data_IF_023469411998
#
_entry.id   IF_023469411998
#
_cell.length_a   1.000
_cell.length_b   1.000
_cell.length_c   1.000
_cell.angle_alpha   90.00
_cell.angle_beta   90.00
_cell.angle_gamma   90.00
#
_symmetry.space_group_name_H-M   'P 1'
#
loop_
_entity.id
_entity.type
_entity.pdbx_description
1 polymer ?
#
# COMPACT_ATOMS: atom_id res chain seq x y z
N UNK A 1 -10.84 -17.15 -11.68
CA UNK A 1 -9.84 -16.15 -11.89
C UNK A 1 -10.45 -15.10 -11.03
N UNK A 2 -11.12 -14.58 -10.60
CA UNK A 2 -11.04 -13.49 -9.57
C UNK A 2 -11.12 -13.87 -8.12
N UNK A 3 -11.39 -14.69 -7.65
CA UNK A 3 -10.88 -15.40 -6.12
C UNK A 3 -9.26 -15.81 -6.12
N UNK A 4 -8.19 -16.12 -7.01
CA UNK A 4 -7.28 -16.35 -7.06
C UNK A 4 -6.82 -14.62 -7.35
N UNK A 5 -6.84 -13.99 -8.08
CA UNK A 5 -6.55 -12.49 -8.30
C UNK A 5 -6.38 -12.06 -6.67
N UNK A 6 -7.85 -12.40 -6.84
CA UNK A 6 -8.28 -11.65 -4.87
C UNK A 6 -7.17 -11.83 -3.97
N UNK A 7 -7.53 -13.15 -3.78
CA UNK A 7 -6.07 -14.54 -2.77
C UNK A 7 -4.96 -13.39 -3.00
N UNK A 8 -4.19 -13.43 -4.20
CA UNK A 8 -2.61 -13.16 -4.56
C UNK A 8 -2.70 -11.61 -3.72
N UNK A 9 -3.58 -10.73 -4.30
CA UNK A 9 -3.19 -9.10 -3.88
C UNK A 9 -3.43 -9.56 -1.88
N UNK A 10 -4.29 -9.94 -1.72
CA UNK A 10 -4.16 -10.15 0.21
C UNK A 10 -2.74 -10.64 0.65
N UNK A 11 -2.16 -11.33 0.23
CA UNK A 11 -1.02 -12.27 0.34
C UNK A 11 -0.16 -11.14 0.29
N UNK A 12 -0.07 -10.32 -1.01
CA UNK A 12 0.89 -9.06 -0.89
C UNK A 12 0.77 -8.20 -0.08
N UNK A 13 -0.46 -7.69 0.38
CA UNK A 13 -0.87 -6.79 1.31
C UNK A 13 -0.59 -7.25 3.37
N UNK A 14 -1.11 -8.99 2.82
CA UNK A 14 -0.59 -9.29 4.50
C UNK A 14 1.28 -9.20 4.83
N UNK A 15 1.61 -9.34 3.60
CA UNK A 15 3.39 -9.10 3.78
C UNK A 15 3.72 -7.76 3.72
N UNK A 16 2.97 -6.81 3.40
CA UNK A 16 3.18 -5.43 3.49
C UNK A 16 3.19 -4.90 5.05
N UNK A 17 1.50 -5.11 5.07
CA UNK A 17 1.47 -4.93 6.56
C UNK A 17 2.22 -5.84 7.91
N UNK A 18 2.44 -7.16 7.81
CA UNK A 18 3.89 -7.60 8.70
C UNK A 18 4.91 -6.94 8.43
N UNK A 19 5.50 -6.78 7.26
CA UNK A 19 7.24 -5.27 7.34
C UNK A 19 7.09 -4.10 7.80
N UNK A 20 5.07 -3.51 7.59
CA UNK A 20 5.19 -2.27 8.34
C UNK A 20 4.83 -2.43 9.86
N UNK A 21 4.48 -3.72 10.47
CA UNK A 21 4.13 -3.88 11.81
C UNK A 21 5.48 -3.78 12.10
N UNK A 22 6.35 -4.73 12.03
CA UNK A 22 7.83 -5.41 12.07
C UNK A 22 8.62 -3.95 12.40
N UNK A 23 8.51 -2.90 11.58
CA UNK A 23 9.15 -1.82 11.15
C UNK A 23 9.12 -0.69 12.10
N UNK A 24 8.13 -0.70 13.55
CA UNK A 24 7.39 -0.07 13.78
C UNK A 24 5.90 0.21 14.11
N UNK A 25 5.18 -0.27 13.04
CA UNK A 25 3.79 -0.64 13.34
C UNK A 25 2.94 1.17 13.28
N UNK A 26 1.93 1.34 13.83
CA UNK A 26 1.27 2.38 13.67
C UNK A 26 1.40 3.57 14.36
N UNK A 27 2.82 3.07 15.49
CA UNK A 27 3.28 3.73 16.88
C UNK A 27 3.85 5.54 16.62
N UNK A 28 4.94 5.09 15.19
CA UNK A 28 5.49 6.16 15.23
C UNK A 28 5.84 6.19 14.09
N UNK A 29 5.63 8.11 13.26
CA UNK A 29 5.80 7.81 11.58
C UNK A 29 7.71 8.17 11.34
N UNK A 30 7.83 8.16 10.21
CA UNK A 30 9.10 8.39 9.80
C UNK A 30 9.48 10.23 9.20
N UNK A 31 10.60 10.64 9.44
CA UNK A 31 11.05 12.03 8.87
C UNK A 31 12.23 12.15 8.15
N UNK A 32 12.12 12.45 6.62
CA UNK A 32 13.85 12.07 6.38
C UNK A 32 14.39 13.55 6.73
N UNK A 33 15.38 13.87 7.64
CA UNK A 33 16.57 15.05 7.08
C UNK A 33 18.02 14.59 6.85
N UNK A 34 18.15 15.95 5.41
CA UNK A 34 19.74 15.03 4.65
C UNK A 34 19.76 13.87 4.15
N UNK A 35 20.68 12.83 4.36
CA UNK A 35 20.65 11.49 4.29
C UNK A 35 20.36 10.47 4.96
N UNK A 36 19.32 10.96 6.11
CA UNK A 36 19.16 9.92 7.62
C UNK A 36 17.33 10.24 7.61
N UNK A 37 16.99 8.81 7.86
CA UNK A 37 15.75 9.04 8.50
C UNK A 37 15.44 9.04 9.96
N UNK A 38 14.53 9.37 10.49
CA UNK A 38 14.27 9.84 11.99
C UNK A 38 13.44 9.62 12.28
N UNK A 39 12.80 8.96 13.69
CA UNK A 39 11.53 9.08 14.51
C UNK A 39 10.90 10.38 14.06
N UNK A 40 9.62 10.26 13.87
CA UNK A 40 8.81 12.07 14.21
C UNK A 40 8.98 12.09 15.35
N UNK A 41 8.91 11.57 16.33
CA UNK A 41 9.11 11.71 17.70
C UNK A 41 10.10 11.37 18.40
N UNK A 42 11.42 11.89 17.76
CA UNK A 42 12.80 12.57 18.04
C UNK A 42 12.66 13.69 17.76
N UNK A 43 12.54 14.49 18.40
CA UNK A 43 13.07 16.08 18.34
C UNK A 43 14.38 16.55 18.24
N UNK A 44 15.30 16.05 18.66
CA UNK A 44 16.91 16.26 19.07
C UNK A 44 17.56 15.39 17.99
N UNK A 45 18.20 16.70 17.44
CA UNK A 45 19.50 16.54 16.67
C UNK A 45 20.62 15.61 16.78
N UNK A 46 20.61 15.31 18.19
CA UNK A 46 21.48 14.22 18.80
C UNK A 46 21.27 12.78 19.29
N UNK A 47 19.85 12.77 18.49
CA UNK A 47 19.34 11.06 17.93
C UNK A 47 20.09 10.57 16.64
N UNK A 48 21.04 9.83 16.47
CA UNK A 48 21.48 9.51 15.46
C UNK A 48 19.97 8.79 14.29
N UNK A 49 20.03 8.39 13.35
CA UNK A 49 19.17 8.56 12.26
C UNK A 49 18.59 6.62 12.41
N UNK A 50 17.87 6.25 12.24
CA UNK A 50 17.19 4.98 12.35
C UNK A 50 17.72 4.62 10.94
N UNK A 51 18.43 5.27 9.75
CA UNK A 51 18.25 4.29 8.76
C UNK A 51 19.14 5.99 7.70
N UNK A 52 20.74 5.57 7.85
CA UNK A 52 21.58 6.89 6.67
C UNK A 52 21.60 6.25 4.94
N UNK A 53 21.20 6.72 4.20
CA UNK A 53 21.43 6.58 2.81
C UNK A 53 22.64 6.87 2.43
N UNK A 54 23.38 7.98 2.98
CA UNK A 54 24.84 8.44 2.40
C UNK A 54 25.30 8.94 3.63
N UNK A 55 26.57 8.88 3.41
CA UNK A 55 27.35 10.04 4.43
C UNK A 55 26.61 11.07 4.73
N UNK A 56 26.54 10.96 6.27
CA UNK A 56 26.42 12.19 7.11
C UNK A 56 26.64 13.74 6.48
N UNK A 57 28.49 13.05 6.43
CA UNK A 57 29.12 14.83 5.94
C UNK A 57 29.50 14.18 3.94
N UNK A 58 28.99 14.87 3.48
CA UNK A 58 29.18 15.28 1.54
C UNK A 58 28.24 14.09 1.02
N UNK A 59 27.65 13.78 2.09
CA UNK A 59 25.81 13.55 0.87
C UNK A 59 25.79 13.93 0.23
N UNK A 60 25.19 12.89 -0.95
CA UNK A 60 24.93 13.83 -2.24
C UNK A 60 23.16 13.93 -2.17
N UNK A 61 22.55 14.51 -3.44
CA UNK A 61 21.54 15.05 -3.45
C UNK A 61 20.54 13.59 -3.82
N UNK A 62 21.54 12.30 -4.63
CA UNK A 62 20.17 11.11 -4.04
C UNK A 62 20.53 10.71 -3.31
N UNK A 63 21.05 11.11 -2.19
CA UNK A 63 21.11 9.92 -0.68
C UNK A 63 20.10 10.80 -0.10
N UNK A 64 19.93 12.28 -0.04
CA UNK A 64 18.86 12.99 0.34
C UNK A 64 17.24 12.29 -0.42
N UNK A 65 17.68 12.21 -1.69
CA UNK A 65 16.48 11.49 -2.30
C UNK A 65 15.83 10.33 -1.92
N UNK A 66 16.77 9.61 -1.66
CA UNK A 66 16.87 8.19 -0.89
C UNK A 66 15.74 8.05 0.18
N UNK A 67 16.57 9.11 0.93
CA UNK A 67 16.00 9.27 2.61
C UNK A 67 14.54 9.41 2.61
N UNK A 68 14.18 10.72 2.04
CA UNK A 68 13.25 11.13 1.49
C UNK A 68 12.05 10.18 0.90
N UNK A 69 12.53 9.30 -0.08
CA UNK A 69 11.34 7.88 -0.60
C UNK A 69 11.00 7.14 0.49
N UNK A 70 12.32 6.70 1.41
CA UNK A 70 12.26 5.54 2.46
C UNK A 70 10.95 6.73 3.42
N UNK A 71 11.30 7.84 4.21
CA UNK A 71 10.64 8.32 5.01
C UNK A 71 8.94 8.58 4.55
N UNK A 72 8.64 8.76 3.38
CA UNK A 72 7.51 8.47 2.40
C UNK A 72 6.75 7.23 2.59
N UNK A 73 7.02 6.33 2.84
CA UNK A 73 6.93 5.30 3.31
C UNK A 73 6.88 4.13 4.44
N UNK A 74 6.65 5.71 5.69
CA UNK A 74 6.66 4.99 6.70
C UNK A 74 5.80 4.00 7.21
N UNK A 75 6.09 3.42 8.26
CA UNK A 75 5.23 2.01 8.64
C UNK A 75 3.29 2.50 8.90
N UNK A 76 3.33 3.39 9.58
CA UNK A 76 1.94 4.05 9.95
C UNK A 76 1.12 4.44 8.51
N UNK A 77 1.85 5.22 7.25
CA UNK A 77 1.53 5.04 5.62
C UNK A 77 1.23 3.63 5.10
N UNK A 78 2.04 2.83 5.15
CA UNK A 78 2.27 1.48 5.09
C UNK A 78 0.56 0.60 5.21
N UNK A 79 0.25 0.82 6.56
CA UNK A 79 -1.00 0.55 7.08
C UNK A 79 -1.99 0.97 6.48
N UNK A 80 -2.03 2.32 6.81
CA UNK A 80 -3.37 3.22 6.01
C UNK A 80 -3.56 2.65 4.40
N UNK A 81 -2.54 2.77 4.04
CA UNK A 81 -2.77 2.25 2.16
C UNK A 81 -2.91 0.39 2.27
N UNK A 82 -2.58 -0.31 3.23
CA UNK A 82 -3.08 -1.33 3.44
C UNK A 82 -4.89 -1.52 3.38
N UNK A 83 -5.20 -0.91 4.68
CA UNK A 83 -6.49 -0.66 5.39
C UNK A 83 -7.12 -0.13 3.67
N UNK A 84 -6.38 0.95 3.11
CA UNK A 84 -7.52 1.62 1.91
C UNK A 84 -7.70 0.51 0.82
N UNK A 85 -6.91 -0.23 0.20
CA UNK A 85 -6.77 -1.37 -0.37
C UNK A 85 -7.84 -2.69 0.14
N UNK A 86 -7.44 -3.13 1.47
CA UNK A 86 -8.57 -4.05 2.09
C UNK A 86 -9.78 -3.63 1.93
N UNK A 87 -10.16 -2.66 1.63
CA UNK A 87 -11.52 -1.83 1.46
C UNK A 87 -12.16 -2.26 0.21
N UNK A 88 -11.28 -1.47 -0.84
CA UNK A 88 -11.51 -1.72 -1.65
C UNK A 88 -11.83 -3.36 -2.33
N UNK A 89 -11.28 -4.45 -2.07
CA UNK A 89 -10.56 -6.07 -1.98
C UNK A 89 -12.38 -5.86 -1.27
N UNK A 90 -12.88 -5.66 -0.69
CA UNK A 90 -13.96 -5.98 0.23
C UNK A 90 -15.58 -5.46 -0.69
N UNK A 91 -15.51 -4.26 -1.17
CA UNK A 91 -16.46 -3.96 -2.12
C UNK A 91 -16.16 -4.82 -3.36
N UNK A 92 -15.10 -5.65 -4.02
CA UNK A 92 -15.14 -6.22 -4.98
C UNK A 92 -15.97 -7.65 -4.48
N UNK A 93 -15.54 -8.30 -3.51
CA UNK A 93 -16.06 -9.46 -3.06
C UNK A 93 -17.25 -9.78 -2.33
N UNK A 94 -17.94 -8.52 -2.08
CA UNK A 94 -19.35 -7.98 -1.79
C UNK A 94 -20.58 -8.68 -2.78
N UNK A 95 -21.21 -9.12 -2.09
CA UNK A 95 -22.75 -9.79 -3.45
C UNK A 95 -23.27 -8.85 -3.82
N UNK A 96 -23.48 -8.48 -5.04
CA UNK A 96 -24.11 -7.50 -5.38
C UNK A 96 -25.95 -7.36 -5.27
N UNK A 97 -26.38 -7.89 -4.40
CA UNK A 97 -27.32 -7.70 -3.46
C UNK A 97 -27.23 -7.02 -2.34
N UNK A 98 -27.06 -5.96 -2.23
CA UNK A 98 -27.39 -5.05 -1.21
C UNK A 98 -28.69 -4.47 -1.02
N UNK A 99 -29.43 -4.81 -0.02
CA UNK A 99 -30.75 -4.75 0.42
C UNK A 99 -30.69 -2.77 0.65
N UNK A 100 -31.64 -1.91 0.02
CA UNK A 100 -31.57 -0.44 0.13
C UNK A 100 -31.65 0.31 -0.59
N UNK A 101 -31.82 0.13 -2.09
CA UNK A 101 -32.09 1.00 -3.21
C UNK A 101 -33.41 0.11 -4.08
N UNK A 102 -34.19 1.03 -4.72
CA UNK A 102 -35.42 0.49 -5.19
C UNK A 102 -34.70 -0.36 -6.78
N UNK A 103 -35.20 -1.80 -6.67
CA UNK A 103 -35.16 -2.53 -7.64
C UNK A 103 -34.64 -2.00 -9.20
N UNK A 104 -35.08 -1.06 -9.43
CA UNK A 104 -34.70 -0.84 -10.74
C UNK A 104 -33.63 -0.03 -10.98
N UNK A 105 -32.91 0.67 -10.07
CA UNK A 105 -31.00 1.62 -10.28
C UNK A 105 -30.37 0.60 -9.57
N UNK A 106 -30.32 -0.38 -8.79
CA UNK A 106 -29.32 -1.40 -8.53
C UNK A 106 -28.83 -1.83 -9.47
N UNK A 107 -29.92 -2.91 -9.87
CA UNK A 107 -29.24 -3.98 -11.38
C UNK A 107 -28.68 -2.71 -12.46
N UNK A 108 -28.53 -1.58 -13.16
CA UNK A 108 -28.06 -1.07 -14.01
C UNK A 108 -26.67 -0.47 -13.39
N UNK A 109 -26.61 0.18 -12.26
CA UNK A 109 -25.54 0.57 -11.48
C UNK A 109 -24.39 -0.55 -10.86
N UNK A 110 -25.01 -1.51 -10.61
CA UNK A 110 -24.40 -2.69 -10.22
C UNK A 110 -23.26 -3.20 -11.37
N UNK A 111 -24.05 -3.51 -12.48
CA UNK A 111 -23.86 -3.71 -13.61
C UNK A 111 -22.36 -3.41 -14.31
N UNK A 112 -22.26 -1.93 -13.39
CA UNK A 112 -21.81 -1.10 -13.73
C UNK A 112 -20.12 -0.86 -12.92
N UNK A 113 -20.40 -0.85 -12.07
CA UNK A 113 -19.53 -1.19 -11.11
C UNK A 113 -18.55 -2.39 -10.59
N UNK A 114 -19.09 -3.25 -10.94
CA UNK A 114 -18.28 -4.68 -10.82
C UNK A 114 -16.80 -4.66 -11.96
N UNK A 115 -17.21 -4.18 -13.21
CA UNK A 115 -15.92 -4.29 -13.95
C UNK A 115 -15.26 -3.07 -13.61
N UNK A 116 -15.84 -1.97 -13.26
CA UNK A 116 -14.87 -0.87 -12.91
C UNK A 116 -13.74 -1.30 -11.58
N UNK A 117 -14.37 -1.92 -10.31
CA UNK A 117 -13.73 -2.28 -9.36
C UNK A 117 -13.16 -3.62 -9.99
N UNK A 118 -13.15 -4.70 -10.71
CA UNK A 118 -12.32 -5.81 -11.27
C UNK A 118 -10.87 -5.10 -12.13
N UNK A 119 -11.26 -4.37 -12.56
CA UNK A 119 -9.99 -3.35 -13.37
C UNK A 119 -9.35 -2.74 -12.46
N UNK A 120 -9.38 -2.25 -10.97
CA UNK A 120 -8.82 -1.67 -10.44
C UNK A 120 -8.02 -2.89 -9.36
N UNK A 121 -8.47 -3.86 -9.11
CA UNK A 121 -7.98 -5.16 -8.47
C UNK A 121 -6.92 -5.33 -9.74
N UNK A 122 -7.18 -5.83 -11.17
CA UNK A 122 -5.52 -6.41 -11.83
C UNK A 122 -4.77 -4.97 -11.50
N UNK A 123 -4.76 -3.99 -11.85
CA UNK A 123 -4.09 -2.50 -11.65
C UNK A 123 -3.10 -3.03 -10.25
N UNK A 124 -3.64 -3.14 -9.03
CA UNK A 124 -3.23 -3.60 -7.44
C UNK A 124 -2.16 -4.88 -8.25
N UNK A 125 -2.88 -5.75 -8.93
CA UNK A 125 -1.95 -6.95 -8.53
C UNK A 125 -0.69 -7.14 -9.65
N UNK A 126 -1.03 -5.85 -11.45
CA UNK A 126 0.00 -5.49 -11.54
C UNK A 126 1.04 -4.71 -10.99
N UNK A 127 0.89 -3.75 -10.15
CA UNK A 127 2.01 -3.10 -9.16
C UNK A 127 2.92 -4.54 -8.98
N UNK A 128 2.70 -5.97 -8.72
CA UNK A 128 3.40 -6.82 -8.25
C UNK A 128 3.49 -7.93 -9.36
N UNK A 129 3.95 -7.49 -10.87
CA UNK A 129 4.02 -8.43 -11.73
C UNK A 129 5.30 -9.19 -12.14
N UNK A 130 6.70 -8.39 -11.05
CA UNK A 130 7.42 -9.17 -10.89
C UNK A 130 7.90 -10.38 -9.65
N UNK A 131 6.78 -11.05 -9.15
CA UNK A 131 6.71 -11.89 -8.17
C UNK A 131 5.98 -13.05 -9.44
N UNK A 132 6.99 -14.27 -8.77
CA UNK A 132 6.81 -15.69 -9.36
C UNK A 132 5.19 -15.99 -9.57
N UNK A 133 4.45 -15.49 -8.49
CA UNK A 133 3.03 -16.21 -8.50
C UNK A 133 1.85 -15.14 -9.45
N UNK A 134 2.58 -14.29 -9.86
CA UNK A 134 2.06 -13.70 -10.69
C UNK A 134 1.47 -14.07 -12.07
N UNK A 135 0.22 -14.44 -12.11
CA UNK A 135 -0.25 -14.73 -13.62
C UNK A 135 -0.62 -13.73 -14.91
N UNK A 136 0.22 -14.18 -15.95
CA UNK A 136 -0.11 -13.28 -17.05
C UNK A 136 -1.46 -12.28 -17.56
N UNK A 137 -2.28 -13.63 -17.21
CA UNK A 137 -3.78 -13.60 -17.55
C UNK A 137 -4.42 -12.13 -16.34
N UNK A 138 -3.87 -11.83 -14.91
CA UNK A 138 -3.92 -10.78 -14.77
C UNK A 138 -3.94 -9.78 -14.82
N UNK A 139 -3.27 -8.93 -16.08
CA UNK A 139 -2.83 -8.16 -16.42
C UNK A 139 -4.41 -7.47 -17.20
N UNK A 140 -4.26 -6.00 -16.63
CA UNK A 140 -5.39 -4.97 -17.38
C UNK A 140 -5.60 -5.14 -18.62
#
# INVERSE_FOLDING_TARGET
MTAALVAFVRARLDEREAAAVAAGGAGEGWQAWGTGIYATSSPDDDVPPLVTTGPEVGGSDEDAARAAHIALHDPPQVLRDVEAIRSLLEQYTAPEAGEGLPDGLDQRTAGTRRPAVETAVRHLAQAHARHPDYRPEWRP
#
